data_IF_315132771271
#
_entry.id   IF_315132771271
#
_cell.length_a   1.000
_cell.length_b   1.000
_cell.length_c   1.000
_cell.angle_alpha   90.00
_cell.angle_beta   90.00
_cell.angle_gamma   90.00
#
_symmetry.space_group_name_H-M   'P 1'
#
loop_
_entity.id
_entity.type
_entity.pdbx_description
1 polymer ?
#
# COMPACT_ATOMS: atom_id res chain seq x y z
N UNK A 1 -20.98 -5.75 47.15
CA UNK A 1 -20.35 -4.64 46.91
C UNK A 1 -19.16 -4.70 46.61
N UNK A 2 -18.67 -4.36 45.42
CA UNK A 2 -17.23 -4.94 44.92
C UNK A 2 -16.44 -4.06 45.56
N UNK A 3 -14.95 -4.18 46.05
CA UNK A 3 -14.12 -3.23 47.25
C UNK A 3 -13.04 -3.06 46.02
N UNK A 4 -12.79 -1.69 46.41
CA UNK A 4 -11.44 -1.22 45.55
C UNK A 4 -10.78 -0.08 46.11
N UNK A 5 -10.49 -0.45 47.58
CA UNK A 5 -10.15 0.49 48.67
C UNK A 5 -8.66 0.41 48.55
N UNK A 6 -8.15 -0.83 48.13
CA UNK A 6 -7.01 -1.07 47.75
C UNK A 6 -6.13 -0.12 47.03
N UNK A 7 -6.81 0.50 46.17
CA UNK A 7 -6.18 1.88 45.56
C UNK A 7 -6.68 3.03 45.83
N UNK A 8 -7.12 3.27 46.93
CA UNK A 8 -7.60 4.54 47.37
C UNK A 8 -6.28 5.43 47.84
N UNK A 9 -5.04 4.61 48.06
CA UNK A 9 -4.09 5.59 48.11
C UNK A 9 -2.75 5.68 47.20
N UNK A 10 -2.88 6.19 46.50
CA UNK A 10 -1.87 6.33 45.00
C UNK A 10 -1.06 7.74 45.03
N UNK A 11 0.15 7.50 45.50
CA UNK A 11 0.83 8.83 45.39
C UNK A 11 1.49 8.93 43.59
N UNK A 12 1.52 9.89 43.06
CA UNK A 12 1.69 10.25 41.79
C UNK A 12 2.90 11.75 42.02
N UNK A 13 4.43 11.51 41.95
CA UNK A 13 4.91 12.42 42.10
C UNK A 13 4.89 13.93 41.35
N UNK A 14 4.59 13.55 40.11
CA UNK A 14 4.19 14.41 38.79
C UNK A 14 2.63 14.30 38.51
N UNK A 15 1.96 14.22 39.61
CA UNK A 15 0.37 14.63 39.33
C UNK A 15 0.36 16.41 39.04
N UNK A 16 -0.26 16.72 37.50
CA UNK A 16 -0.50 17.45 36.87
C UNK A 16 -2.11 18.29 37.43
N UNK A 17 -2.59 17.55 38.46
CA UNK A 17 -4.36 17.86 38.66
C UNK A 17 -4.01 18.49 39.92
N UNK A 18 -2.91 17.92 40.70
CA UNK A 18 -2.44 19.01 41.68
C UNK A 18 -1.32 19.70 41.74
N UNK A 19 -1.62 21.32 40.88
CA UNK A 19 -0.82 22.02 41.06
C UNK A 19 -1.52 23.25 41.66
N UNK A 20 -0.45 24.01 41.71
CA UNK A 20 -0.94 25.64 42.19
C UNK A 20 -0.81 26.85 41.36
N UNK A 21 -1.42 28.02 40.67
CA UNK A 21 -0.97 29.01 40.08
C UNK A 21 0.34 29.55 40.50
N UNK A 22 0.57 29.57 41.79
CA UNK A 22 1.41 30.45 41.73
C UNK A 22 3.04 29.18 42.23
N UNK A 23 2.71 28.02 42.06
CA UNK A 23 4.57 26.93 41.91
C UNK A 23 4.37 26.82 40.81
N UNK A 24 5.94 26.52 40.49
CA UNK A 24 6.70 26.01 39.49
C UNK A 24 6.69 24.66 39.34
N UNK A 25 5.58 24.19 38.62
CA UNK A 25 5.15 22.65 38.97
C UNK A 25 6.42 21.40 38.22
N UNK A 26 7.66 21.54 36.97
CA UNK A 26 8.29 21.07 36.75
C UNK A 26 9.68 20.87 38.26
N UNK A 27 9.84 21.73 38.99
CA UNK A 27 10.83 22.00 40.26
C UNK A 27 9.71 21.41 41.43
N UNK A 28 8.48 21.15 41.73
CA UNK A 28 7.92 20.72 42.45
C UNK A 28 7.76 19.22 42.34
N UNK A 29 7.48 18.78 40.73
CA UNK A 29 7.20 17.56 40.67
C UNK A 29 8.99 16.97 40.94
N UNK A 30 9.91 17.47 40.83
CA UNK A 30 11.33 16.50 40.90
C UNK A 30 11.25 16.85 42.80
N UNK A 31 11.00 17.82 43.50
CA UNK A 31 10.73 17.97 44.63
C UNK A 31 9.51 16.61 45.58
N UNK A 32 8.76 16.42 44.98
CA UNK A 32 7.44 15.62 45.56
C UNK A 32 8.45 14.32 45.27
N UNK A 33 8.99 14.07 44.15
CA UNK A 33 9.76 12.81 43.84
C UNK A 33 11.17 12.37 44.67
N UNK A 34 11.73 13.64 44.90
CA UNK A 34 13.09 13.67 46.10
C UNK A 34 12.44 13.10 47.53
N UNK A 35 11.62 13.76 47.75
CA UNK A 35 11.01 13.65 49.60
C UNK A 35 9.99 12.53 49.32
N UNK A 36 9.62 11.81 48.43
CA UNK A 36 9.16 10.28 48.25
C UNK A 36 10.44 9.25 48.51
N UNK A 37 11.97 9.63 47.63
CA UNK A 37 12.85 8.60 47.49
C UNK A 37 13.12 8.98 49.20
N UNK A 38 13.68 9.93 49.45
CA UNK A 38 14.10 10.43 51.21
C UNK A 38 12.88 9.26 51.94
N UNK A 39 11.84 9.59 51.79
CA UNK A 39 10.92 9.18 52.95
C UNK A 39 11.07 7.40 52.69
N UNK A 40 11.19 7.05 51.72
CA UNK A 40 11.16 5.48 51.64
C UNK A 40 12.78 4.99 51.82
N UNK A 41 14.15 5.38 51.63
CA UNK A 41 15.03 5.18 52.34
C UNK A 41 15.28 5.28 53.67
N UNK A 42 14.65 6.54 54.45
CA UNK A 42 14.13 6.59 56.37
C UNK A 42 13.52 5.35 56.64
N UNK A 43 12.72 5.08 55.76
CA UNK A 43 11.39 3.50 56.12
C UNK A 43 12.52 2.06 56.26
N UNK A 44 13.11 2.13 55.19
CA UNK A 44 13.98 1.01 54.90
C UNK A 44 15.41 0.87 55.51
N UNK A 45 15.84 2.44 55.70
CA UNK A 45 16.88 2.49 57.33
C UNK A 45 16.30 1.73 58.68
N UNK A 46 15.01 2.26 59.10
CA UNK A 46 14.56 1.92 60.04
C UNK A 46 14.26 0.35 60.41
N UNK A 47 14.00 -0.03 59.05
CA UNK A 47 13.36 -1.11 58.77
C UNK A 47 14.44 -2.23 59.17
N UNK A 48 16.05 -1.70 59.08
CA UNK A 48 17.42 -2.72 58.69
C UNK A 48 17.20 -2.33 60.41
N UNK A 49 17.93 -1.32 61.05
CA UNK A 49 17.71 -1.11 61.84
C UNK A 49 17.17 -1.92 63.08
N UNK A 50 15.57 -2.12 63.16
CA UNK A 50 15.40 -2.96 63.77
C UNK A 50 15.25 -4.81 63.84
N UNK A 51 15.20 -4.87 62.67
CA UNK A 51 16.06 -6.12 61.96
C UNK A 51 17.26 -6.89 62.60
N UNK A 52 18.65 -5.96 62.63
CA UNK A 52 19.53 -5.94 63.04
C UNK A 52 18.84 -5.97 64.87
N UNK A 53 18.76 -5.11 65.96
CA UNK A 53 18.59 -4.82 67.00
C UNK A 53 17.47 -5.77 67.54
N UNK A 54 16.55 -6.45 66.78
CA UNK A 54 15.57 -8.05 66.79
C UNK A 54 16.68 -9.21 66.95
N UNK A 55 17.58 -9.45 66.39
CA UNK A 55 18.44 -10.28 65.56
C UNK A 55 19.29 -10.61 67.02
N UNK A 56 20.58 -9.02 67.31
CA UNK A 56 21.40 -8.78 68.25
C UNK A 56 20.52 -9.46 70.10
N UNK A 57 19.36 -8.95 70.20
CA UNK A 57 18.80 -8.78 71.47
C UNK A 57 18.39 -10.72 71.59
N UNK A 58 17.70 -11.20 70.23
CA UNK A 58 18.02 -12.70 70.49
C UNK A 58 18.86 -13.50 70.18
N UNK A 59 20.03 -13.09 69.55
CA UNK A 59 21.68 -14.13 70.00
C UNK A 59 21.61 -13.54 71.01
N UNK A 60 21.87 -12.59 71.95
CA UNK A 60 22.08 -12.01 73.34
C UNK A 60 21.15 -13.11 74.32
N UNK A 61 20.21 -12.71 74.19
CA UNK A 61 19.19 -14.08 75.17
C UNK A 61 19.37 -15.52 74.89
N UNK A 62 19.64 -16.03 73.58
CA UNK A 62 20.02 -17.44 73.76
C UNK A 62 21.69 -17.66 74.13
N UNK A 63 22.28 -16.99 74.07
CA UNK A 63 23.74 -17.09 74.86
C UNK A 63 23.79 -16.91 76.21
N UNK A 64 22.90 -15.75 76.72
CA UNK A 64 22.19 -15.42 78.31
C UNK A 64 21.66 -16.74 78.85
N UNK A 65 20.89 -17.50 78.37
CA UNK A 65 20.05 -18.60 78.43
C UNK A 65 21.11 -20.53 78.46
N UNK A 66 22.17 -20.15 77.26
CA UNK A 66 22.86 -20.91 77.35
C UNK A 66 23.93 -20.76 78.98
N UNK A 67 24.23 -19.51 79.20
CA UNK A 67 24.99 -19.67 80.07
C UNK A 67 24.19 -20.17 81.69
N UNK A 68 23.05 -19.39 81.56
CA UNK A 68 22.25 -20.03 82.75
C UNK A 68 22.01 -21.58 83.22
N UNK A 69 21.96 -22.09 81.84
CA UNK A 69 21.91 -23.55 81.67
C UNK A 69 23.76 -24.26 82.12
N UNK A 70 24.39 -23.72 81.87
CA UNK A 70 25.87 -23.85 82.14
C UNK A 70 26.08 -23.85 83.72
N UNK A 71 25.79 -22.93 84.67
CA UNK A 71 25.62 -22.04 86.02
C UNK A 71 24.94 -23.19 86.72
N UNK A 72 23.92 -23.93 86.45
CA UNK A 72 22.57 -24.50 86.98
C UNK A 72 23.10 -26.09 87.19
N UNK A 73 24.33 -26.49 86.21
CA UNK A 73 24.90 -27.29 86.10
C UNK A 73 26.19 -27.77 87.08
N UNK A 74 26.43 -26.31 87.12
CA UNK A 74 28.25 -26.13 88.48
C UNK A 74 27.64 -26.16 89.64
N UNK A 75 26.47 -26.02 90.21
CA UNK A 75 25.79 -25.96 91.26
C UNK A 75 27.01 -25.49 92.84
N UNK A 76 27.99 -24.62 92.50
CA UNK A 76 28.72 -23.62 93.82
C UNK A 76 28.16 -22.50 94.17
N UNK A 77 28.26 -21.81 95.49
CA UNK A 77 27.81 -20.65 96.68
C UNK A 77 27.84 -19.47 94.77
N UNK A 78 29.36 -19.46 94.69
CA UNK A 78 29.33 -18.77 93.86
C UNK A 78 28.76 -18.46 92.25
N UNK A 79 28.50 -19.75 91.79
CA UNK A 79 27.25 -19.95 90.60
C UNK A 79 25.66 -19.15 91.02
N UNK A 80 25.56 -19.24 92.30
CA UNK A 80 24.01 -18.92 92.43
C UNK A 80 23.79 -17.48 92.41
N UNK A 81 24.84 -16.39 92.87
CA UNK A 81 24.74 -14.90 92.57
C UNK A 81 24.85 -14.64 91.09
N UNK A 82 25.82 -15.30 90.67
CA UNK A 82 25.89 -15.11 89.10
C UNK A 82 24.44 -15.44 88.55
N UNK A 83 23.87 -16.72 88.47
CA UNK A 83 22.53 -16.99 87.97
C UNK A 83 21.57 -16.16 88.42
N UNK A 84 21.13 -15.36 89.41
CA UNK A 84 20.32 -14.43 89.94
C UNK A 84 20.85 -13.05 88.95
N UNK A 85 21.91 -12.82 88.74
CA UNK A 85 22.57 -11.53 87.90
C UNK A 85 22.12 -12.09 86.09
N UNK A 86 22.53 -13.05 85.84
CA UNK A 86 22.02 -13.75 84.12
C UNK A 86 20.93 -13.71 84.21
N UNK A 87 20.36 -14.05 85.11
CA UNK A 87 18.37 -14.14 84.99
C UNK A 87 17.90 -12.93 84.83
N UNK A 88 18.11 -11.83 85.56
CA UNK A 88 18.09 -10.40 85.46
C UNK A 88 18.27 -9.68 84.29
N UNK A 89 19.44 -10.59 83.58
CA UNK A 89 20.03 -9.57 82.47
C UNK A 89 19.01 -10.49 81.08
N UNK A 90 18.74 -12.07 81.17
CA UNK A 90 17.86 -12.47 80.54
C UNK A 90 16.30 -11.82 80.42
N UNK A 91 15.38 -11.65 81.96
CA UNK A 91 14.50 -10.88 81.76
C UNK A 91 14.70 -9.54 80.94
N UNK A 92 15.65 -8.72 80.67
CA UNK A 92 16.08 -7.51 80.95
C UNK A 92 16.07 -7.92 79.14
N UNK A 93 16.67 -8.57 78.87
CA UNK A 93 16.70 -8.74 77.18
C UNK A 93 15.71 -9.62 76.32
N UNK A 94 14.83 -9.87 77.63
CA UNK A 94 13.50 -10.56 77.22
C UNK A 94 12.72 -9.15 76.83
N UNK A 95 12.43 -8.51 77.60
CA UNK A 95 11.62 -6.88 77.92
C UNK A 95 12.48 -6.10 76.54
N UNK A 96 13.55 -5.97 75.46
CA UNK A 96 14.02 -5.50 74.81
C UNK A 96 13.58 -6.17 73.60
N UNK A 97 13.60 -8.05 73.79
CA UNK A 97 13.18 -8.00 72.60
C UNK A 97 11.75 -7.95 72.42
N UNK A 98 11.20 -7.81 73.64
CA UNK A 98 9.40 -7.50 73.53
C UNK A 98 9.28 -6.06 72.47
N UNK A 99 10.01 -5.47 72.64
CA UNK A 99 10.36 -3.98 72.22
C UNK A 99 10.10 -3.83 70.98
N UNK A 100 11.32 -4.33 70.39
CA UNK A 100 11.97 -4.94 69.16
C UNK A 100 10.44 -5.22 68.65
N UNK A 101 10.03 -6.24 69.33
CA UNK A 101 8.31 -7.15 68.05
C UNK A 101 7.59 -5.81 68.20
N UNK A 102 7.50 -5.39 68.91
CA UNK A 102 6.65 -3.59 69.08
C UNK A 102 6.74 -2.96 67.91
N UNK A 103 7.81 -3.01 68.01
CA UNK A 103 8.78 -1.88 66.56
C UNK A 103 8.41 -2.55 64.91
N UNK A 104 8.52 -4.25 65.49
CA UNK A 104 8.58 -4.44 64.30
C UNK A 104 7.12 -4.61 63.85
N UNK A 105 5.62 -4.82 64.24
CA UNK A 105 4.85 -4.28 64.34
C UNK A 105 3.75 -3.21 63.85
N UNK A 106 4.84 -1.99 64.25
CA UNK A 106 4.18 -0.52 64.34
C UNK A 106 5.29 -0.63 62.56
N UNK A 107 6.39 -1.44 62.14
CA UNK A 107 6.95 -0.76 60.62
C UNK A 107 5.86 -1.76 59.98
N UNK A 108 4.88 -3.00 59.79
CA UNK A 108 4.06 -3.56 59.49
C UNK A 108 3.17 -2.50 58.95
N UNK A 109 2.52 -2.20 60.48
CA UNK A 109 1.52 -0.75 59.90
C UNK A 109 1.77 -0.20 58.76
N UNK A 110 3.12 0.49 59.37
CA UNK A 110 3.62 1.57 57.84
C UNK A 110 3.50 1.40 56.98
N UNK A 111 4.15 -0.26 56.90
CA UNK A 111 3.88 -0.49 54.95
C UNK A 111 2.22 -0.67 54.53
N UNK A 112 1.21 -1.36 55.65
CA UNK A 112 0.14 -1.27 54.67
C UNK A 112 -0.48 0.28 54.52
N UNK A 113 -0.27 1.01 55.19
CA UNK A 113 -0.61 2.48 55.13
C UNK A 113 0.49 3.03 54.21
N UNK A 114 1.65 2.69 53.62
CA UNK A 114 2.20 3.36 52.37
C UNK A 114 1.61 3.49 51.31
N UNK A 115 1.84 4.83 50.72
CA UNK A 115 0.76 4.53 49.64
C UNK A 115 1.53 4.47 48.17
N UNK A 116 0.83 3.58 47.84
CA UNK A 116 1.17 3.06 45.97
C UNK A 116 1.22 3.82 45.67
N UNK A 117 2.83 3.76 44.48
CA UNK A 117 3.40 4.04 44.01
C UNK A 117 4.34 2.99 42.78
N UNK A 118 4.98 4.19 41.80
CA UNK A 118 5.69 3.25 40.72
C UNK A 118 6.30 1.91 41.28
N UNK A 119 6.79 2.13 42.23
CA UNK A 119 8.18 1.24 43.07
C UNK A 119 7.30 0.27 43.78
N UNK A 120 6.03 0.63 44.42
CA UNK A 120 5.23 -0.34 45.61
C UNK A 120 4.39 -1.19 44.30
N UNK A 121 3.48 -0.62 43.29
CA UNK A 121 2.60 -1.18 42.58
C UNK A 121 2.97 -2.12 41.34
N UNK A 122 4.17 -1.97 41.24
CA UNK A 122 4.29 -3.65 40.49
C UNK A 122 5.87 -3.07 40.07
N UNK A 123 6.13 -4.43 39.35
CA UNK A 123 7.77 -4.33 39.15
C UNK A 123 7.79 -4.92 37.48
N UNK A 124 8.72 -4.66 36.75
CA UNK A 124 8.75 -5.04 35.49
C UNK A 124 8.86 -6.14 35.19
N UNK A 125 7.83 -6.45 34.61
CA UNK A 125 7.60 -8.00 34.47
C UNK A 125 8.11 -9.00 32.75
N UNK A 126 8.03 -7.82 31.80
CA UNK A 126 8.70 -8.22 30.75
C UNK A 126 8.72 -6.56 30.01
N UNK A 127 10.03 -6.54 29.11
CA UNK A 127 10.23 -5.23 28.60
C UNK A 127 11.08 -6.24 27.19
N UNK A 128 10.33 -5.62 26.12
CA UNK A 128 11.01 -5.89 24.81
C UNK A 128 10.81 -5.21 23.66
N UNK A 129 11.67 -4.35 23.24
CA UNK A 129 12.47 -3.55 22.50
C UNK A 129 11.94 -4.16 21.09
N UNK A 130 11.98 -3.96 19.96
CA UNK A 130 11.75 -4.75 18.43
C UNK A 130 11.70 -3.34 17.91
N UNK A 131 13.24 -3.03 17.10
CA UNK A 131 13.69 -2.00 16.01
C UNK A 131 12.53 -2.67 14.80
N UNK A 132 12.29 -2.14 13.94
CA UNK A 132 11.75 -1.77 12.56
C UNK A 132 12.67 -1.56 11.23
N UNK A 133 14.43 -2.19 12.13
CA UNK A 133 15.12 -1.88 10.37
C UNK A 133 14.55 -2.57 9.29
N UNK A 134 14.52 -1.74 8.01
CA UNK A 134 14.54 -2.75 7.30
C UNK A 134 15.92 -3.51 6.52
N UNK A 135 15.67 -4.39 5.98
CA UNK A 135 16.64 -4.64 4.92
C UNK A 135 16.82 -3.93 3.65
N UNK A 136 18.13 -4.03 3.85
CA UNK A 136 18.34 -3.14 2.43
C UNK A 136 18.04 -3.96 1.05
N UNK A 137 16.63 -3.52 0.26
CA UNK A 137 16.14 -4.50 -0.77
C UNK A 137 17.34 -4.67 -1.76
N UNK A 138 17.21 -5.83 -2.68
CA UNK A 138 17.80 -6.04 -3.57
C UNK A 138 17.75 -5.11 -4.83
N UNK A 139 18.76 -4.67 -5.35
CA UNK A 139 18.54 -4.12 -6.60
C UNK A 139 17.58 -5.00 -7.70
N UNK A 140 16.83 -4.55 -7.95
CA UNK A 140 16.24 -4.97 -9.57
C UNK A 140 15.33 -6.05 -9.30
N UNK A 141 14.25 -5.77 -8.93
CA UNK A 141 12.97 -7.09 -9.11
C UNK A 141 12.88 -7.36 -11.13
N UNK A 142 13.32 -8.22 -11.13
CA UNK A 142 13.31 -8.88 -12.92
C UNK A 142 11.53 -8.54 -13.43
N UNK A 143 12.11 -7.86 -15.00
CA UNK A 143 10.98 -7.64 -15.21
C UNK A 143 10.10 -8.53 -15.62
N UNK A 144 10.18 -9.60 -15.52
CA UNK A 144 9.11 -10.80 -15.67
C UNK A 144 8.41 -10.66 -14.22
N UNK A 145 9.37 -10.37 -13.19
CA UNK A 145 8.03 -10.22 -11.53
C UNK A 145 7.18 -8.72 -11.60
N UNK A 146 8.14 -7.82 -12.45
CA UNK A 146 6.96 -6.57 -12.61
C UNK A 146 6.05 -6.68 -13.81
N UNK A 147 6.09 -7.49 -14.68
CA UNK A 147 5.09 -7.65 -15.32
C UNK A 147 3.64 -9.01 -14.42
N UNK A 148 4.39 -9.35 -13.98
CA UNK A 148 3.23 -10.30 -12.94
C UNK A 148 2.80 -9.70 -11.74
N UNK A 149 3.61 -8.93 -11.37
CA UNK A 149 3.09 -7.73 -9.97
C UNK A 149 2.28 -7.00 -10.86
N UNK A 150 2.12 -6.14 -11.95
CA UNK A 150 1.68 -5.32 -12.64
C UNK A 150 0.50 -6.26 -12.97
N UNK A 151 -0.07 -6.94 -13.76
CA UNK A 151 -1.17 -8.04 -13.93
C UNK A 151 -1.87 -7.86 -13.05
N UNK A 152 -1.30 -8.98 -11.57
CA UNK A 152 -2.23 -9.15 -10.10
C UNK A 152 -2.57 -7.60 -9.46
N UNK A 153 -1.72 -7.03 -9.35
CA UNK A 153 -2.19 -5.64 -8.82
C UNK A 153 -2.97 -4.91 -9.91
N UNK A 154 -3.46 -5.15 -10.77
CA UNK A 154 -4.41 -3.83 -11.50
C UNK A 154 -5.39 -4.58 -11.56
N UNK A 155 -5.43 -6.27 -12.18
CA UNK A 155 -6.79 -7.07 -11.48
C UNK A 155 -7.09 -6.52 -10.04
N UNK A 156 -6.34 -6.47 -9.49
CA UNK A 156 -7.09 -6.56 -8.14
C UNK A 156 -7.39 -5.14 -7.02
N UNK A 157 -6.68 -3.69 -8.23
CA UNK A 157 -7.27 -2.50 -7.49
C UNK A 157 -7.85 -2.02 -8.97
N UNK A 158 -8.23 -2.40 -9.65
CA UNK A 158 -8.35 -1.80 -10.86
C UNK A 158 -9.75 -0.81 -10.84
N UNK A 159 -10.72 -0.75 -9.99
CA UNK A 159 -11.93 -0.15 -9.32
C UNK A 159 -11.44 1.57 -8.70
N UNK A 160 -10.27 1.04 -8.11
CA UNK A 160 -9.61 1.86 -7.28
C UNK A 160 -9.03 2.96 -7.99
N UNK A 161 -8.23 2.44 -8.50
CA UNK A 161 -7.57 3.06 -10.02
C UNK A 161 -8.48 4.26 -10.50
N UNK A 162 -9.64 3.19 -11.68
CA UNK A 162 -10.02 4.06 -11.63
C UNK A 162 -10.87 5.04 -11.34
N UNK A 163 -11.07 4.81 -10.28
CA UNK A 163 -11.23 5.64 -9.08
C UNK A 163 -10.78 6.99 -8.93
N UNK A 164 -9.67 6.82 -8.52
CA UNK A 164 -8.79 8.03 -8.53
C UNK A 164 -8.61 8.86 -9.66
N UNK A 165 -8.81 7.93 -11.18
CA UNK A 165 -8.70 9.03 -12.05
C UNK A 165 -9.50 9.87 -12.39
N UNK A 166 -10.84 9.07 -11.91
CA UNK A 166 -12.23 10.57 -11.82
C UNK A 166 -12.02 11.28 -11.08
N UNK A 167 -11.08 11.56 -10.15
CA UNK A 167 -11.30 12.52 -9.09
C UNK A 167 -10.71 13.80 -9.99
N UNK A 168 -10.52 15.18 -9.56
CA UNK A 168 -10.25 16.51 -9.54
C UNK A 168 -9.45 17.32 -8.96
N UNK A 169 -10.24 17.64 -8.01
CA UNK A 169 -9.80 18.36 -6.82
C UNK A 169 -8.78 17.92 -5.97
N UNK A 170 -7.45 18.85 -6.02
CA UNK A 170 -6.55 18.42 -4.84
C UNK A 170 -6.80 17.58 -3.64
N UNK A 171 -7.71 18.16 -2.64
CA UNK A 171 -8.12 17.57 -1.49
C UNK A 171 -8.76 15.91 -1.80
N UNK A 172 -9.29 15.95 -3.04
CA UNK A 172 -9.58 14.34 -2.46
C UNK A 172 -9.11 13.36 -3.30
N UNK A 173 -8.19 13.77 -3.83
CA UNK A 173 -6.97 12.88 -4.66
C UNK A 173 -5.75 12.70 -3.76
N UNK A 174 -5.62 13.72 -2.71
CA UNK A 174 -4.71 13.52 -1.70
C UNK A 174 -5.35 12.61 -0.52
N UNK A 175 -6.91 12.73 -0.01
CA UNK A 175 -7.73 12.29 0.60
C UNK A 175 -7.28 10.62 0.27
N UNK A 176 -8.30 10.56 -1.12
CA UNK A 176 -8.14 9.05 -1.37
C UNK A 176 -6.64 7.92 -1.88
N UNK A 177 -6.06 8.98 -1.56
CA UNK A 177 -4.50 8.16 -1.94
C UNK A 177 -3.95 8.25 -0.29
N UNK A 178 -4.66 9.07 0.51
CA UNK A 178 -4.11 8.42 1.96
C UNK A 178 -4.92 7.94 2.49
N UNK A 179 -6.17 7.12 2.34
CA UNK A 179 -6.63 6.17 2.53
C UNK A 179 -6.57 4.59 1.49
N UNK A 180 -5.70 4.69 0.73
CA UNK A 180 -5.22 3.82 -0.38
C UNK A 180 -3.98 4.08 -0.66
N UNK A 181 -2.54 4.15 0.25
CA UNK A 181 -1.78 4.17 0.00
C UNK A 181 -0.89 3.39 -1.01
N UNK A 182 -1.27 2.13 -1.18
CA UNK A 182 -0.62 1.33 -1.97
C UNK A 182 -1.02 1.79 -3.60
N UNK A 183 -1.95 2.74 -3.80
CA UNK A 183 -2.11 2.77 -5.31
C UNK A 183 -1.38 3.79 -5.69
N UNK A 184 0.06 4.85 -4.87
CA UNK A 184 1.14 5.56 -4.94
C UNK A 184 1.79 4.43 -5.65
N UNK A 185 2.28 4.36 -6.87
CA UNK A 185 3.30 3.38 -7.45
C UNK A 185 3.24 3.71 -9.02
N UNK A 186 3.99 2.87 -9.70
CA UNK A 186 4.60 2.86 -11.42
C UNK A 186 3.43 2.09 -11.90
N UNK A 187 2.84 1.03 -11.37
CA UNK A 187 1.45 0.13 -11.86
C UNK A 187 0.19 0.90 -12.29
N UNK A 188 0.29 2.08 -10.92
CA UNK A 188 -1.22 2.69 -11.21
C UNK A 188 -1.28 3.67 -12.31
N UNK A 189 0.29 4.81 -12.42
CA UNK A 189 0.24 5.61 -13.61
C UNK A 189 0.69 5.20 -14.87
N UNK A 190 1.01 3.48 -15.12
CA UNK A 190 1.23 2.86 -16.40
C UNK A 190 -0.41 2.54 -16.80
N UNK A 191 -1.27 2.28 -15.89
CA UNK A 191 -2.60 1.49 -16.17
C UNK A 191 -3.55 2.39 -16.64
N UNK A 192 -3.52 4.13 -15.77
CA UNK A 192 -3.91 5.18 -16.18
C UNK A 192 -3.74 5.55 -17.79
N UNK A 193 -2.05 5.50 -17.74
CA UNK A 193 -1.96 5.66 -19.24
C UNK A 193 -2.64 5.24 -20.56
N UNK A 194 -2.71 3.56 -20.09
CA UNK A 194 -3.56 2.56 -21.03
C UNK A 194 -4.82 3.35 -20.92
N UNK A 195 -5.58 3.26 -19.92
CA UNK A 195 -6.79 3.42 -20.02
C UNK A 195 -7.19 4.63 -20.69
N UNK A 196 -6.28 5.87 -20.14
CA UNK A 196 -6.49 7.12 -21.87
C UNK A 196 -6.54 7.04 -22.92
N UNK A 197 -5.66 6.02 -22.97
CA UNK A 197 -5.58 5.43 -24.76
C UNK A 197 -7.03 4.55 -25.44
N UNK A 198 -7.26 4.08 -24.40
CA UNK A 198 -8.75 3.20 -24.60
C UNK A 198 -10.27 4.16 -24.53
N UNK A 199 -10.28 4.74 -23.65
CA UNK A 199 -11.11 5.88 -23.40
C UNK A 199 -11.31 6.75 -25.32
N UNK A 200 -9.72 7.42 -25.58
CA UNK A 200 -9.61 8.02 -26.91
C UNK A 200 -10.22 7.28 -27.89
N UNK A 201 -9.54 5.89 -28.06
CA UNK A 201 -10.30 5.03 -29.02
C UNK A 201 -11.73 5.03 -28.94
N UNK A 202 -12.20 4.68 -27.69
CA UNK A 202 -13.71 5.36 -27.64
C UNK A 202 -14.48 5.73 -27.62
N UNK A 203 -14.04 7.03 -28.07
CA UNK A 203 -14.30 8.75 -28.55
C UNK A 203 -15.02 9.42 -27.35
N UNK A 204 -14.18 8.70 -26.15
CA UNK A 204 -14.66 9.45 -24.90
C UNK A 204 -13.51 10.46 -24.12
N UNK A 205 -13.47 11.20 -25.06
CA UNK A 205 -12.49 12.48 -24.66
C UNK A 205 -12.61 13.56 -24.03
N UNK A 206 -13.53 13.89 -23.26
CA UNK A 206 -13.72 14.15 -21.94
C UNK A 206 -13.23 13.67 -20.63
N UNK A 207 -13.55 12.16 -20.51
CA UNK A 207 -13.13 11.41 -19.52
C UNK A 207 -11.83 11.12 -19.66
N UNK A 208 -11.01 11.31 -21.24
CA UNK A 208 -9.83 11.01 -21.38
C UNK A 208 -9.08 11.95 -20.52
N UNK A 209 -9.64 13.50 -21.05
CA UNK A 209 -9.21 14.70 -20.24
C UNK A 209 -8.58 14.89 -18.75
N UNK A 210 -9.75 14.10 -18.38
CA UNK A 210 -9.95 13.98 -16.66
C UNK A 210 -9.05 12.85 -16.28
N UNK A 211 -8.85 11.99 -17.09
CA UNK A 211 -8.20 10.85 -16.39
C UNK A 211 -6.26 11.20 -16.83
N UNK A 212 -6.72 12.19 -17.83
CA UNK A 212 -5.27 12.48 -17.99
C UNK A 212 -4.80 13.50 -17.11
N UNK A 213 -5.27 14.18 -16.47
CA UNK A 213 -5.24 15.16 -15.38
C UNK A 213 -4.65 14.05 -14.12
N UNK A 214 -4.91 12.84 -13.48
CA UNK A 214 -4.61 12.43 -12.41
C UNK A 214 -3.57 11.83 -13.07
N UNK A 215 -3.58 10.82 -14.18
CA UNK A 215 -2.05 10.28 -13.94
C UNK A 215 -1.02 11.35 -14.15
N UNK A 216 -1.03 12.80 -14.98
CA UNK A 216 0.24 13.26 -14.24
C UNK A 216 0.50 13.65 -13.22
N UNK A 217 -0.61 13.53 -12.37
CA UNK A 217 -0.25 13.62 -11.02
C UNK A 217 0.35 12.26 -10.36
N UNK A 218 -0.27 11.50 -10.55
CA UNK A 218 0.70 10.33 -10.59
C UNK A 218 1.98 10.30 -10.43
N UNK A 219 2.08 11.14 -11.92
CA UNK A 219 3.54 10.88 -12.67
C UNK A 219 4.49 11.70 -11.54
N UNK A 220 4.13 12.85 -11.73
CA UNK A 220 4.77 14.31 -11.02
C UNK A 220 4.91 13.36 -9.08
N UNK A 221 4.06 12.87 -8.70
CA UNK A 221 4.49 12.13 -7.59
C UNK A 221 5.64 11.24 -7.20
N UNK A 222 5.57 10.09 -8.23
CA UNK A 222 6.74 9.42 -8.48
C UNK A 222 7.84 10.09 -8.94
N UNK A 223 8.06 11.11 -10.04
CA UNK A 223 8.89 11.72 -10.73
C UNK A 223 9.57 12.59 -9.02
N UNK A 224 8.96 13.36 -8.02
CA UNK A 224 9.20 13.87 -6.86
C UNK A 224 9.67 12.93 -5.97
N UNK A 225 9.57 11.78 -5.95
CA UNK A 225 9.72 10.44 -5.01
C UNK A 225 11.63 10.34 -5.54
N UNK A 226 11.73 10.13 -7.33
CA UNK A 226 13.11 9.79 -8.02
C UNK A 226 13.88 10.75 -7.46
N UNK A 227 13.19 12.25 -7.57
CA UNK A 227 14.42 13.41 -7.16
C UNK A 227 14.66 13.34 -5.32
N UNK A 228 14.07 12.87 -4.69
CA UNK A 228 14.00 12.81 -3.01
C UNK A 228 15.29 11.71 -2.50
N UNK A 229 14.14 10.86 -3.46
CA UNK A 229 15.35 9.29 -3.33
C UNK A 229 14.48 8.63 -2.48
N UNK A 230 13.12 8.88 -2.03
CA UNK A 230 12.30 8.39 -1.15
C UNK A 230 11.25 7.46 -1.34
N UNK A 231 10.41 6.56 -1.17
CA UNK A 231 9.34 5.71 -1.08
C UNK A 231 7.97 6.68 -1.88
N UNK A 232 7.78 7.04 -3.20
CA UNK A 232 6.28 7.28 -3.34
C UNK A 232 5.36 7.69 -2.45
N UNK A 233 4.77 6.50 -1.38
CA UNK A 233 3.99 6.61 -0.75
C UNK A 233 4.27 7.42 0.72
N UNK A 234 5.81 7.95 0.37
CA UNK A 234 6.39 8.43 2.04
C UNK A 234 5.87 9.59 1.59
N UNK A 235 6.14 10.25 0.47
CA UNK A 235 6.06 11.58 -0.08
C UNK A 235 4.73 12.29 -0.68
N UNK A 236 3.97 11.46 -1.35
CA UNK A 236 2.84 11.98 -2.42
C UNK A 236 2.35 13.27 -1.73
N UNK A 237 2.06 13.41 -0.40
CA UNK A 237 1.62 14.51 0.13
C UNK A 237 2.37 15.61 -0.19
N UNK A 238 3.44 15.58 0.41
CA UNK A 238 4.21 16.95 -0.11
C UNK A 238 4.21 17.45 -1.30
N UNK A 239 3.59 16.50 -2.16
CA UNK A 239 3.36 17.09 -3.80
C UNK A 239 2.19 17.97 -3.60
N UNK A 240 0.81 17.36 -3.33
CA UNK A 240 -0.19 18.15 -2.89
C UNK A 240 -0.06 19.43 -2.43
N UNK A 241 0.97 19.50 -0.89
CA UNK A 241 1.21 20.46 -0.35
C UNK A 241 2.00 21.55 -1.25
N UNK A 242 2.88 21.31 -1.73
CA UNK A 242 3.47 22.36 -3.09
C UNK A 242 2.70 22.57 -4.31
N UNK A 243 1.88 21.57 -4.97
CA UNK A 243 1.04 22.04 -5.71
C UNK A 243 -0.44 23.28 -5.55
N UNK A 244 -0.53 23.04 -4.27
CA UNK A 244 -1.23 24.31 -3.71
C UNK A 244 -1.13 25.61 -3.41
N UNK A 245 0.00 25.37 -3.04
CA UNK A 245 0.81 26.78 -2.89
C UNK A 245 1.52 27.15 -4.07
N UNK A 246 1.66 26.38 -5.01
CA UNK A 246 2.65 26.30 -6.30
C UNK A 246 2.24 28.16 -7.16
N UNK A 247 3.65 28.74 -7.16
CA UNK A 247 3.92 29.40 -7.98
C UNK A 247 2.96 29.60 -9.14
N UNK A 248 2.56 30.47 -9.94
CA UNK A 248 2.33 30.11 -11.62
C UNK A 248 2.78 29.52 -12.50
N UNK A 249 4.12 29.76 -12.26
CA UNK A 249 5.54 29.27 -13.69
C UNK A 249 5.24 27.65 -13.23
N UNK A 250 4.77 27.11 -12.04
CA UNK A 250 4.81 25.78 -12.36
C UNK A 250 3.22 25.11 -12.48
N UNK A 251 2.72 25.92 -12.00
CA UNK A 251 1.23 25.41 -12.37
C UNK A 251 1.55 25.33 -14.09
N UNK A 252 1.88 26.53 -14.63
CA UNK A 252 1.71 26.19 -16.36
C UNK A 252 2.69 25.02 -16.63
N UNK A 253 3.70 25.19 -15.89
CA UNK A 253 4.70 23.64 -16.35
C UNK A 253 3.77 22.36 -16.08
N UNK A 254 3.32 22.00 -14.93
CA UNK A 254 2.24 21.12 -15.11
C UNK A 254 1.39 21.52 -16.27
N UNK A 255 0.57 22.27 -16.45
CA UNK A 255 -0.53 22.04 -17.33
C UNK A 255 0.18 22.15 -18.96
N UNK A 256 1.16 22.63 -18.96
CA UNK A 256 2.09 22.24 -20.58
C UNK A 256 2.28 20.72 -20.75
N UNK A 257 3.00 20.04 -19.59
CA UNK A 257 3.06 18.80 -19.21
C UNK A 257 1.96 18.09 -19.62
N UNK A 258 0.60 18.37 -18.84
CA UNK A 258 -0.54 17.85 -19.50
C UNK A 258 -1.22 18.12 -21.07
N UNK A 259 -1.39 19.00 -21.23
CA UNK A 259 -1.63 19.19 -23.25
C UNK A 259 -0.72 18.48 -23.42
N UNK A 260 0.96 18.55 -23.22
CA UNK A 260 1.67 17.59 -23.94
C UNK A 260 1.51 16.03 -23.71
N UNK A 261 0.70 15.62 -22.95
CA UNK A 261 0.59 14.27 -22.64
C UNK A 261 -0.87 13.97 -23.35
N UNK A 262 -1.29 14.88 -23.55
CA UNK A 262 -2.86 14.95 -24.04
C UNK A 262 -2.49 14.38 -25.37
N UNK A 263 -2.04 15.58 -25.93
CA UNK A 263 -1.55 14.90 -27.33
C UNK A 263 -0.32 13.71 -27.68
N UNK A 264 -0.15 13.48 -26.72
CA UNK A 264 0.61 11.61 -26.95
C UNK A 264 -0.12 10.70 -27.25
N UNK A 265 -1.90 10.77 -26.14
CA UNK A 265 -2.51 9.99 -26.59
C UNK A 265 -3.68 9.95 -27.39
N UNK A 266 -3.49 10.83 -28.31
CA UNK A 266 -4.51 11.77 -29.23
C UNK A 266 -3.89 11.20 -30.45
N UNK A 267 -2.31 10.87 -30.57
CA UNK A 267 -1.66 10.43 -31.86
C UNK A 267 -1.83 8.72 -31.42
N UNK A 268 -1.12 8.06 -30.52
CA UNK A 268 -0.76 7.16 -30.05
C UNK A 268 -2.34 6.28 -30.01
N UNK A 269 -3.60 6.73 -29.82
CA UNK A 269 -4.90 6.22 -30.34
C UNK A 269 -5.32 6.41 -32.02
N UNK A 270 -4.76 7.85 -32.80
CA UNK A 270 -4.64 6.93 -33.91
C UNK A 270 -4.20 6.21 -34.23
N UNK A 271 -2.34 5.96 -33.90
CA UNK A 271 -2.07 5.04 -34.57
C UNK A 271 -2.13 3.57 -34.05
N UNK A 272 -3.41 3.08 -32.98
CA UNK A 272 -3.71 2.37 -32.69
C UNK A 272 -5.26 1.68 -33.45
N UNK A 273 -5.86 3.25 -34.10
CA UNK A 273 -6.99 2.95 -35.40
C UNK A 273 -6.37 2.55 -35.93
N UNK A 274 -5.06 3.37 -36.85
CA UNK A 274 -4.90 3.17 -38.07
C UNK A 274 -4.35 1.58 -37.95
N UNK A 275 -3.99 1.01 -37.25
CA UNK A 275 -3.03 0.12 -37.00
C UNK A 275 -4.87 -1.20 -37.25
N UNK A 276 -5.63 -1.02 -36.58
CA UNK A 276 -6.64 -2.14 -36.72
C UNK A 276 -7.32 -1.84 -38.11
N UNK A 277 -7.59 -0.44 -38.74
CA UNK A 277 -7.96 -0.22 -39.84
C UNK A 277 -7.11 -0.99 -41.48
N UNK A 278 -5.88 -0.71 -41.51
CA UNK A 278 -4.61 -1.66 -41.85
C UNK A 278 -5.12 -3.35 -41.57
N UNK A 279 -4.96 -3.53 -40.95
CA UNK A 279 -5.37 -5.27 -40.23
C UNK A 279 -6.74 -5.35 -41.36
N UNK A 280 -7.73 -4.83 -41.02
CA UNK A 280 -8.90 -5.24 -41.45
C UNK A 280 -8.92 -4.90 -43.15
N UNK A 281 -7.71 -4.25 -43.56
CA UNK A 281 -8.26 -3.75 -45.03
C UNK A 281 -7.21 -5.05 -45.80
N UNK A 282 -5.96 -5.44 -44.80
CA UNK A 282 -5.14 -6.86 -45.38
C UNK A 282 -6.14 -7.83 -45.14
N UNK A 283 -6.63 -8.53 -44.15
CA UNK A 283 -7.79 -9.46 -44.08
C UNK A 283 -9.19 -9.10 -45.18
N UNK A 284 -9.55 -7.99 -45.57
CA UNK A 284 -10.37 -7.55 -46.85
C UNK A 284 -9.75 -8.02 -48.41
N UNK A 285 -8.54 -7.39 -48.35
CA UNK A 285 -7.64 -7.66 -49.56
C UNK A 285 -7.26 -9.68 -49.48
N UNK A 286 -6.88 -10.46 -47.89
CA UNK A 286 -6.89 -11.91 -48.61
C UNK A 286 -8.10 -12.12 -48.90
N UNK A 287 -9.35 -11.56 -48.87
CA UNK A 287 -10.64 -12.03 -48.93
C UNK A 287 -10.96 -11.97 -50.52
N UNK A 288 -10.31 -11.22 -50.78
CA UNK A 288 -10.39 -10.76 -52.36
C UNK A 288 -9.23 -11.18 -53.62
N UNK A 289 -8.11 -12.09 -53.03
CA UNK A 289 -7.31 -12.64 -53.81
C UNK A 289 -7.82 -13.68 -54.66
N UNK A 290 -7.42 -13.59 -55.88
CA UNK A 290 -8.05 -14.30 -56.80
C UNK A 290 -6.92 -16.24 -56.98
N UNK A 291 -7.25 -16.70 -57.75
CA UNK A 291 -6.58 -18.12 -57.32
C UNK A 291 -5.43 -18.66 -57.40
N UNK A 292 -4.99 -17.60 -57.88
CA UNK A 292 -3.25 -17.41 -57.97
C UNK A 292 -2.83 -16.59 -57.02
N UNK A 293 -3.46 -16.09 -55.95
CA UNK A 293 -3.19 -15.35 -54.87
C UNK A 293 -2.78 -13.50 -55.05
N UNK A 294 -3.13 -13.40 -56.05
CA UNK A 294 -3.05 -12.23 -56.87
C UNK A 294 -4.19 -11.18 -56.47
N UNK A 295 -3.82 -10.47 -56.21
CA UNK A 295 -4.85 -8.88 -56.35
C UNK A 295 -6.14 -8.86 -57.74
N UNK A 296 -6.95 -8.36 -57.84
CA UNK A 296 -7.49 -7.95 -58.96
C UNK A 296 -6.82 -6.41 -59.12
N UNK A 297 -7.47 -6.01 -58.25
CA UNK A 297 -7.39 -5.00 -58.60
C UNK A 297 -5.40 -4.01 -58.28
N UNK A 298 -4.69 -4.75 -58.37
CA UNK A 298 -3.60 -4.33 -58.27
C UNK A 298 -3.09 -4.96 -59.24
N UNK A 299 -3.14 -5.81 -59.63
CA UNK A 299 -2.91 -6.52 -61.39
C UNK A 299 -3.50 -5.74 -62.28
N UNK A 300 -5.19 -4.91 -62.14
CA UNK A 300 -5.74 -4.12 -62.96
C UNK A 300 -4.73 -2.44 -63.15
N UNK A 301 -4.23 -2.02 -61.60
CA UNK A 301 -3.46 -0.68 -61.81
C UNK A 301 -2.24 -1.05 -62.59
N UNK A 302 -1.82 -2.25 -62.41
CA UNK A 302 -0.19 -2.50 -63.07
C UNK A 302 -0.31 -3.18 -64.62
N UNK A 303 -1.66 -3.39 -65.32
CA UNK A 303 -1.80 -3.56 -66.88
C UNK A 303 -1.21 -2.46 -67.49
N UNK A 304 -0.58 -2.54 -68.75
CA UNK A 304 -0.49 -1.40 -69.54
C UNK A 304 -2.24 -0.70 -70.05
N UNK A 305 -2.05 0.58 -70.54
CA UNK A 305 -2.98 1.21 -70.81
C UNK A 305 -4.16 0.57 -71.82
N UNK A 306 -3.15 -0.04 -72.50
CA UNK A 306 -4.22 -0.80 -73.91
C UNK A 306 -5.18 -1.86 -73.32
N UNK A 307 -4.40 -2.73 -72.47
CA UNK A 307 -5.05 -4.00 -71.47
C UNK A 307 -6.10 -3.69 -70.68
N UNK A 308 -5.60 -2.94 -69.76
CA UNK A 308 -6.92 -2.10 -69.06
C UNK A 308 -7.97 -1.23 -70.19
N UNK A 309 -8.30 -0.68 -71.10
CA UNK A 309 -9.27 0.00 -72.00
C UNK A 309 -9.65 -1.42 -72.33
N UNK A 310 -9.14 -2.56 -72.98
CA UNK A 310 -9.96 -3.73 -73.39
C UNK A 310 -10.71 -4.45 -72.43
N UNK A 311 -10.28 -4.25 -70.55
CA UNK A 311 -11.42 -5.00 -69.61
C UNK A 311 -12.23 -4.07 -69.49
N UNK A 312 -11.99 -2.38 -69.48
CA UNK A 312 -13.46 -1.46 -69.38
C UNK A 312 -14.41 -1.44 -70.39
N UNK A 313 -13.88 -1.85 -71.51
CA UNK A 313 -14.59 -1.86 -72.51
C UNK A 313 -15.17 -3.24 -73.33
N UNK A 314 -14.64 -4.24 -72.02
CA UNK A 314 -15.13 -5.87 -72.28
C UNK A 314 -15.02 -6.11 -73.58
N UNK A 315 -14.35 -5.79 -74.53
CA UNK A 315 -14.33 -6.67 -75.61
C UNK A 315 -12.87 -7.86 -75.74
N UNK A 316 -13.29 -8.97 -75.89
CA UNK A 316 -12.29 -9.95 -75.91
C UNK A 316 -11.80 -10.04 -77.28
N UNK A 317 -12.19 -9.23 -78.47
CA UNK A 317 -11.41 -9.23 -79.59
C UNK A 317 -10.22 -8.08 -79.50
N UNK A 318 -10.49 -7.31 -79.14
CA UNK A 318 -9.44 -5.90 -78.69
C UNK A 318 -8.51 -6.40 -77.91
N UNK A 319 -8.60 -7.70 -77.12
CA UNK A 319 -7.75 -8.08 -76.03
C UNK A 319 -6.96 -8.70 -76.82
N UNK A 320 -7.80 -9.86 -77.57
CA UNK A 320 -6.52 -11.18 -78.51
C UNK A 320 -5.95 -10.16 -79.45
N UNK A 321 -6.20 -9.13 -80.12
CA UNK A 321 -5.62 -8.10 -81.19
C UNK A 321 -4.25 -7.61 -80.28
N UNK A 322 -4.67 -6.93 -79.19
CA UNK A 322 -3.75 -6.42 -78.30
C UNK A 322 -2.46 -7.23 -77.81
N UNK A 323 -2.71 -8.04 -77.45
CA UNK A 323 -1.81 -9.31 -77.10
C UNK A 323 -0.98 -9.91 -78.20
N UNK A 324 -1.57 -9.72 -79.33
CA UNK A 324 -1.10 -9.90 -80.71
C UNK A 324 0.03 -9.17 -81.34
N UNK A 325 -0.41 -7.90 -80.97
CA UNK A 325 0.64 -6.88 -80.91
C UNK A 325 1.55 -6.63 -80.25
N UNK A 326 1.70 -7.22 -79.10
CA UNK A 326 2.71 -6.95 -77.62
C UNK A 326 3.99 -8.42 -78.33
N UNK A 327 5.20 -8.29 -77.43
CA UNK A 327 6.18 -9.10 -77.39
C UNK A 327 5.59 -10.57 -76.75
N UNK A 328 5.83 -11.28 -77.24
CA UNK A 328 5.22 -12.91 -77.00
C UNK A 328 5.56 -13.40 -75.15
N UNK A 329 7.16 -12.20 -75.19
CA UNK A 329 7.18 -12.73 -73.32
C UNK A 329 6.10 -11.93 -72.97
N UNK A 330 5.93 -10.87 -72.83
CA UNK A 330 5.18 -9.55 -72.00
C UNK A 330 3.77 -10.10 -71.34
N UNK A 331 3.10 -10.37 -73.21
CA UNK A 331 1.79 -11.18 -73.37
C UNK A 331 1.57 -12.00 -72.21
N UNK A 332 2.13 -12.86 -72.43
CA UNK A 332 2.56 -14.13 -71.68
C UNK A 332 2.26 -14.04 -69.79
N UNK A 333 3.60 -12.84 -69.64
CA UNK A 333 3.29 -12.41 -68.19
C UNK A 333 2.16 -11.66 -67.84
N UNK A 334 1.55 -11.07 -68.68
CA UNK A 334 0.52 -10.12 -68.16
C UNK A 334 -0.82 -11.09 -68.16
N UNK A 335 -0.95 -11.97 -69.18
CA UNK A 335 -2.15 -12.80 -69.17
C UNK A 335 -2.20 -13.95 -68.19
N UNK A 336 -0.75 -14.14 -67.52
CA UNK A 336 -0.73 -15.76 -66.70
C UNK A 336 -1.41 -14.54 -65.52
N UNK A 337 -1.16 -13.36 -64.88
CA UNK A 337 -1.21 -12.46 -64.08
C UNK A 337 -2.70 -12.09 -63.98
N UNK A 338 -3.53 -12.10 -64.75
CA UNK A 338 -5.05 -11.77 -64.99
C UNK A 338 -5.82 -13.40 -64.75
N UNK A 339 -4.89 -13.98 -64.86
CA UNK A 339 -5.66 -15.32 -64.38
C UNK A 339 -5.72 -15.43 -63.45
N UNK A 340 -4.42 -15.42 -62.70
CA UNK A 340 -4.06 -15.82 -61.17
C UNK A 340 -4.80 -14.66 -60.48
N UNK A 341 -5.44 -13.18 -60.59
CA UNK A 341 -5.71 -12.45 -60.09
C UNK A 341 -7.47 -12.43 -60.46
N UNK A 342 -7.95 -13.40 -60.83
CA UNK A 342 -9.19 -13.57 -61.63
C UNK A 342 -9.36 -13.25 -62.58
N UNK A 343 -9.05 -12.05 -62.83
CA UNK A 343 -9.78 -10.56 -63.64
C UNK A 343 -10.11 -11.21 -64.88
N UNK A 344 -9.27 -12.82 -65.52
CA UNK A 344 -9.64 -13.67 -66.79
C UNK A 344 -9.66 -15.33 -66.56
N UNK A 345 -10.63 -15.37 -66.88
CA UNK A 345 -11.15 -17.43 -66.57
C UNK A 345 -10.67 -17.87 -67.85
N UNK A 346 -9.60 -18.50 -68.28
CA UNK A 346 -9.42 -19.31 -69.89
C UNK A 346 -10.52 -20.38 -69.72
N UNK A 347 -10.88 -20.00 -71.09
CA UNK A 347 -12.16 -21.06 -71.25
C UNK A 347 -13.74 -21.10 -70.88
N UNK A 348 -14.35 -20.12 -70.32
CA UNK A 348 -15.88 -20.35 -70.29
C UNK A 348 -16.16 -21.05 -71.74
N UNK A 349 -16.19 -21.74 -72.32
CA UNK A 349 -17.23 -22.82 -73.37
C UNK A 349 -17.27 -24.37 -73.16
N UNK A 350 -18.04 -24.75 -72.18
CA UNK A 350 -19.21 -24.50 -72.66
C UNK A 350 -20.43 -25.47 -70.88
N UNK A 351 -21.39 -24.54 -70.89
CA UNK A 351 -21.92 -24.64 -69.37
C UNK A 351 -23.38 -23.92 -69.37
N UNK A 352 -24.32 -23.93 -70.34
CA UNK A 352 -25.58 -23.16 -70.80
C UNK A 352 -25.99 -22.21 -69.57
N UNK A 353 -27.12 -21.26 -70.04
CA UNK A 353 -27.60 -20.09 -69.91
C UNK A 353 -28.37 -21.08 -68.57
N UNK A 354 -28.48 -20.93 -67.58
CA UNK A 354 -29.63 -20.94 -66.39
C UNK A 354 -29.67 -20.06 -65.47
N UNK A 355 -30.28 -18.36 -65.95
CA UNK A 355 -30.90 -17.78 -64.46
C UNK A 355 -31.65 -18.84 -63.45
N UNK A 356 -30.75 -18.93 -62.04
CA UNK A 356 -31.67 -19.14 -61.18
C UNK A 356 -31.00 -17.56 -60.00
N UNK A 357 -32.21 -17.03 -59.93
CA UNK A 357 -31.57 -15.44 -59.24
C UNK A 357 -31.30 -16.58 -57.80
N UNK A 358 -30.58 -15.73 -57.18
CA UNK A 358 -30.27 -16.01 -55.39
C UNK A 358 -29.67 -14.48 -54.99
N UNK A 359 -30.54 -13.87 -54.74
CA UNK A 359 -30.24 -12.66 -54.03
C UNK A 359 -29.39 -13.55 -52.51
N UNK A 360 -28.42 -12.75 -51.83
CA UNK A 360 -28.82 -12.22 -50.53
C UNK A 360 -28.44 -11.34 -50.36
N UNK A 361 -29.43 -10.05 -51.07
CA UNK A 361 -29.88 -9.18 -49.53
C UNK A 361 -28.93 -8.93 -48.38
N UNK A 362 -27.91 -7.73 -48.49
CA UNK A 362 -27.16 -7.08 -47.07
C UNK A 362 -27.69 -7.37 -46.16
N UNK A 363 -26.91 -7.94 -45.10
CA UNK A 363 -27.33 -8.03 -43.78
C UNK A 363 -26.29 -7.11 -43.13
N UNK A 364 -26.40 -5.67 -42.90
CA UNK A 364 -25.91 -4.84 -42.20
C UNK A 364 -26.48 -5.41 -40.92
N UNK A 365 -25.35 -6.27 -39.75
CA UNK A 365 -25.39 -5.84 -38.41
C UNK A 365 -25.13 -4.88 -37.54
N UNK A 366 -26.14 -3.72 -37.72
CA UNK A 366 -26.04 -2.57 -36.63
C UNK A 366 -25.38 -3.23 -34.98
N UNK A 367 -24.47 -2.55 -35.08
CA UNK A 367 -24.56 -1.92 -33.87
C UNK A 367 -25.48 -2.74 -32.46
N UNK A 368 -25.52 -3.27 -31.62
CA UNK A 368 -25.91 -3.46 -30.56
C UNK A 368 -26.18 -2.22 -29.28
N UNK A 369 -26.93 -1.24 -29.44
CA UNK A 369 -26.86 -0.42 -28.04
C UNK A 369 -27.78 -0.85 -26.69
N UNK A 370 -27.37 -0.92 -26.20
CA UNK A 370 -27.83 -1.48 -24.72
C UNK A 370 -28.74 0.26 -24.39
N UNK A 371 -29.95 -0.16 -24.08
CA UNK A 371 -30.89 0.47 -23.09
C UNK A 371 -32.47 -0.01 -22.97
N UNK A 372 -33.32 0.32 -21.73
CA UNK A 372 -34.34 0.42 -21.59
C UNK A 372 -35.35 -0.42 -21.58
N UNK A 373 -35.55 -1.49 -20.24
CA UNK A 373 -37.24 -2.13 -20.04
C UNK A 373 -37.95 -0.97 -19.08
N UNK A 374 -38.35 -0.07 -19.67
CA UNK A 374 -39.96 0.31 -19.12
C UNK A 374 -41.22 -0.27 -19.69
N UNK A 375 -41.65 -0.97 -18.35
CA UNK A 375 -43.29 -1.58 -19.07
C UNK A 375 -44.68 -0.46 -19.18
N UNK A 376 -45.12 -1.59 -19.86
CA UNK A 376 -47.10 -1.12 -19.47
C UNK A 376 -47.39 -1.92 -20.33
N UNK A 377 -48.06 -2.81 -20.17
CA UNK A 377 -49.30 -3.51 -19.34
C UNK A 377 -50.67 -3.24 -20.38
N UNK A 378 -51.11 -4.53 -20.06
CA UNK A 378 -52.89 -4.92 -20.44
C UNK A 378 -53.11 -6.24 -20.38
N UNK A 379 -53.48 -6.71 -19.14
CA UNK A 379 -54.59 -7.01 -19.23
C UNK A 379 -54.79 -7.39 -17.48
#
# INVERSE_FOLDING_TARGET
MVDYSVWDHIEVSDDEDETHPNIDTPSLFRWRHQARVERMEQFNKEKEDVDKGCRECKRKLAECQKKMKELELANTEDSRSELQRLQAEAQQLKKEEKTWVEKMEELKKKEKNMPWNVDTLSKDGFSKSVFNVRPEQPEEESEEQKEKKHKTFVEKYEKQIKHFGMLRRWDDSQKYLSDNPHLVCEETANYLVIWCIDLEVEEKHALMEQVAHQTIVMQFILELAKSLKVDPRACFRQFFAKIKTADQQYMEGFNDELESFKERVRGRAKDRIERAMKEYEEEERQKRLGPGGLDPVEVYESLPSELQKCFDVKDVQMLQDTISKMDPTEAKYHMQRCIDSGLWVPNARSGDGTEKGDKPEGVYEELKKQNGKEGKGTA
#
